data_IF_580516153291
#
_entry.id   IF_580516153291
#
_cell.length_a   1.000
_cell.length_b   1.000
_cell.length_c   1.000
_cell.angle_alpha   90.00
_cell.angle_beta   90.00
_cell.angle_gamma   90.00
#
_symmetry.space_group_name_H-M   'P 1'
#
loop_
_entity.id
_entity.type
_entity.pdbx_description
1 polymer ?
#
# COMPACT_ATOMS: atom_id res chain seq x y z
N UNK A 1 7.48 4.69 -0.58
CA UNK A 1 6.71 3.69 -1.09
C UNK A 1 5.18 4.71 -1.72
N UNK A 2 4.42 3.83 -2.80
CA UNK A 2 3.31 4.61 -2.68
C UNK A 2 2.52 3.19 -2.68
N UNK A 3 1.23 3.08 -1.94
CA UNK A 3 0.15 2.11 -1.95
C UNK A 3 -0.95 2.66 -3.06
N UNK A 4 -1.50 2.19 -4.04
CA UNK A 4 -2.24 2.16 -4.55
C UNK A 4 -3.37 1.26 -4.12
N UNK A 5 -4.50 1.66 -4.95
CA UNK A 5 -5.71 0.35 -4.98
C UNK A 5 -5.14 -0.97 -5.62
N UNK A 6 -4.72 -0.62 -6.92
CA UNK A 6 -4.43 -2.15 -7.89
C UNK A 6 -2.73 -2.45 -7.59
N UNK A 7 -2.25 -1.86 -6.68
CA UNK A 7 -0.31 -2.11 -6.72
C UNK A 7 0.13 -0.99 -5.55
N UNK A 8 1.50 -1.51 -5.13
CA UNK A 8 2.22 -0.77 -4.68
C UNK A 8 3.08 -0.64 -5.10
N UNK A 9 4.29 0.62 -4.88
CA UNK A 9 5.23 0.80 -5.62
C UNK A 9 6.62 1.37 -5.21
N UNK A 10 8.04 1.02 -4.47
CA UNK A 10 8.86 1.38 -3.71
C UNK A 10 9.38 2.70 -4.80
N UNK A 11 10.49 3.17 -4.60
CA UNK A 11 11.42 4.27 -4.93
C UNK A 11 12.36 4.81 -4.22
N UNK A 12 13.96 4.51 -4.59
CA UNK A 12 15.01 5.27 -3.92
C UNK A 12 15.34 6.34 -4.90
N UNK A 13 15.26 7.53 -4.63
CA UNK A 13 15.75 8.46 -5.21
C UNK A 13 16.68 9.88 -4.53
N UNK A 14 18.00 9.86 -5.47
CA UNK A 14 19.12 10.45 -4.87
C UNK A 14 19.48 11.30 -6.01
N UNK A 15 19.97 12.64 -5.62
CA UNK A 15 20.76 13.46 -6.74
C UNK A 15 19.80 13.67 -8.05
N UNK A 16 18.17 13.98 -7.98
CA UNK A 16 17.95 14.12 -9.53
C UNK A 16 17.66 12.54 -10.04
N UNK A 17 17.91 11.32 -9.61
CA UNK A 17 17.46 9.97 -10.15
C UNK A 17 17.19 9.35 -9.69
N UNK A 18 16.28 7.90 -9.85
CA UNK A 18 15.95 7.31 -9.30
C UNK A 18 17.47 5.43 -9.18
N UNK A 19 17.66 5.51 -8.08
CA UNK A 19 18.21 4.61 -8.08
C UNK A 19 18.47 2.96 -7.80
N UNK A 20 16.59 3.24 -7.30
CA UNK A 20 16.35 1.49 -7.48
C UNK A 20 14.81 1.48 -7.15
N UNK A 21 14.20 0.67 -7.73
CA UNK A 21 12.63 0.94 -7.63
C UNK A 21 12.51 -0.79 -7.75
N UNK A 22 11.23 -0.80 -7.19
CA UNK A 22 10.30 -1.98 -7.06
C UNK A 22 8.50 -1.90 -7.10
N UNK A 23 8.33 -2.84 -7.55
CA UNK A 23 6.44 -3.04 -7.80
C UNK A 23 5.91 -4.23 -7.43
N UNK A 24 4.72 -3.86 -7.13
CA UNK A 24 4.01 -5.32 -6.76
C UNK A 24 2.36 -5.34 -7.36
N UNK A 25 1.58 -6.01 -7.73
CA UNK A 25 0.25 -5.87 -7.99
C UNK A 25 -0.58 -6.13 -6.18
N UNK A 26 -0.08 -5.30 -5.16
CA UNK A 26 -0.83 -5.84 -4.05
C UNK A 26 -1.79 -4.29 -3.89
N UNK A 27 -2.31 -4.12 -3.46
CA UNK A 27 -2.84 -2.61 -2.78
C UNK A 27 -4.34 -2.81 -2.36
N UNK A 28 -4.53 -1.71 -2.49
CA UNK A 28 -6.43 -1.96 -1.77
C UNK A 28 -7.34 -2.94 -1.78
N UNK A 29 -7.32 -3.24 -3.56
CA UNK A 29 -8.43 -4.38 -4.09
C UNK A 29 -7.58 -5.74 -3.58
N UNK A 30 -6.43 -5.75 -3.11
CA UNK A 30 -6.30 -7.35 -3.00
C UNK A 30 -6.07 -7.36 -1.18
N UNK A 31 -6.43 -6.46 -0.03
CA UNK A 31 -6.52 -6.06 0.94
C UNK A 31 -8.51 -6.09 1.30
N UNK A 32 -9.44 -5.62 0.15
CA UNK A 32 -10.72 -6.23 0.11
C UNK A 32 -10.93 -7.31 0.10
N UNK A 33 -10.23 -8.08 -1.03
CA UNK A 33 -10.06 -9.53 -1.15
C UNK A 33 -9.93 -10.43 0.06
N UNK A 34 -8.75 -9.94 0.65
CA UNK A 34 -8.18 -10.76 1.77
C UNK A 34 -9.41 -10.78 2.90
N UNK A 35 -10.29 -9.37 3.21
CA UNK A 35 -11.49 -9.51 4.20
C UNK A 35 -12.37 -10.28 3.31
N UNK A 36 -12.16 -10.37 2.30
CA UNK A 36 -13.97 -11.42 2.14
C UNK A 36 -13.51 -12.32 1.63
N UNK A 37 -12.07 -13.21 1.77
CA UNK A 37 -11.49 -14.35 1.65
C UNK A 37 -11.25 -14.79 3.50
N UNK A 38 -11.40 -13.92 4.30
CA UNK A 38 -11.32 -14.16 5.55
C UNK A 38 -12.97 -14.35 6.14
N UNK A 39 -13.80 -13.80 5.93
CA UNK A 39 -15.12 -13.80 6.18
C UNK A 39 -15.92 -15.07 5.98
N UNK A 40 -15.24 -15.00 4.44
CA UNK A 40 -15.76 -16.52 4.03
C UNK A 40 -15.43 -17.77 4.90
N UNK A 41 -13.88 -17.46 5.63
CA UNK A 41 -13.81 -18.97 5.87
C UNK A 41 -13.46 -19.21 7.27
N UNK A 42 -13.99 -17.90 8.06
CA UNK A 42 -13.76 -17.81 9.61
C UNK A 42 -15.08 -17.73 9.91
N UNK A 43 -15.92 -17.11 9.21
CA UNK A 43 -17.63 -16.86 9.89
C UNK A 43 -18.07 -17.23 8.37
N UNK A 44 -18.24 -18.02 7.46
CA UNK A 44 -18.99 -18.30 6.48
C UNK A 44 -20.02 -17.44 5.87
N UNK A 45 -19.58 -16.43 6.05
CA UNK A 45 -19.77 -15.12 5.30
C UNK A 45 -19.81 -14.73 4.05
N UNK A 46 -20.51 -14.64 2.81
CA UNK A 46 -19.77 -14.38 1.69
C UNK A 46 -20.60 -12.50 1.63
N UNK A 47 -19.36 -11.56 1.35
CA UNK A 47 -19.92 -9.98 0.96
C UNK A 47 -19.47 -9.64 -0.02
N UNK A 48 -20.03 -8.97 -0.64
CA UNK A 48 -19.64 -8.01 -2.00
C UNK A 48 -18.54 -7.23 -1.57
N UNK A 49 -17.70 -6.85 -3.39
CA UNK A 49 -16.25 -5.96 -3.14
C UNK A 49 -16.75 -4.60 -2.11
N UNK A 50 -17.35 -4.18 -2.87
CA UNK A 50 -17.80 -2.49 -2.14
C UNK A 50 -18.49 -2.82 -0.23
N UNK A 51 -19.03 -3.77 -0.12
CA UNK A 51 -19.02 -4.04 1.29
C UNK A 51 -17.80 -4.03 2.14
N UNK A 52 -16.74 -5.47 1.32
CA UNK A 52 -15.41 -5.29 2.03
C UNK A 52 -14.22 -3.73 1.92
N UNK A 53 -14.63 -3.38 0.99
CA UNK A 53 -13.95 -1.36 1.22
C UNK A 53 -14.57 -0.52 2.19
N UNK A 54 -15.63 -0.83 2.50
CA UNK A 54 -16.58 -0.30 3.71
C UNK A 54 -15.59 -0.58 4.63
N UNK A 55 -16.02 -1.49 4.90
CA UNK A 55 -15.03 -2.76 6.46
C UNK A 55 -13.34 -2.34 6.26
N UNK A 56 -13.05 -2.32 4.91
CA UNK A 56 -11.06 -1.39 5.16
C UNK A 56 -11.14 0.17 5.89
N UNK A 57 -12.23 0.23 4.98
CA UNK A 57 -12.08 2.54 5.46
C UNK A 57 -12.73 2.38 7.08
N UNK A 58 -13.47 1.83 7.57
CA UNK A 58 -14.27 1.89 9.01
C UNK A 58 -13.67 1.85 9.72
N UNK A 59 -13.39 0.24 9.43
CA UNK A 59 -12.26 -0.35 10.88
C UNK A 59 -11.40 -1.25 10.71
N UNK A 60 -10.72 -0.97 9.20
CA UNK A 60 -9.46 -1.68 8.39
C UNK A 60 -8.36 -1.10 9.47
N UNK A 61 -6.83 -1.75 10.10
CA UNK A 61 -6.05 -1.86 10.85
C UNK A 61 -4.81 -2.57 10.11
N UNK A 62 -3.77 -1.75 10.17
CA UNK A 62 -2.90 -2.95 9.86
C UNK A 62 -2.42 -4.08 11.19
N UNK A 63 -2.87 -2.97 12.44
CA UNK A 63 -1.82 -4.02 13.50
C UNK A 63 -3.28 -4.04 14.73
N UNK A 64 -3.08 -4.74 15.46
CA UNK A 64 -4.20 -5.42 16.80
C UNK A 64 -3.82 -4.16 17.93
N UNK A 65 -4.88 -4.14 18.41
CA UNK A 65 -5.09 -3.07 19.82
C UNK A 65 -5.92 -3.84 20.78
N UNK A 66 -5.72 -2.94 21.86
CA UNK A 66 -6.13 -3.92 23.38
C UNK A 66 -7.91 -3.42 22.83
N UNK A 67 -8.43 -1.97 22.08
CA UNK A 67 -9.71 -1.86 22.46
C UNK A 67 -10.30 -1.58 20.86
N UNK A 68 -10.48 -3.24 20.22
CA UNK A 68 -10.55 -3.01 18.72
C UNK A 68 -12.28 -2.10 18.83
N UNK A 69 -12.05 -1.81 17.15
CA UNK A 69 -13.42 -1.07 16.97
C UNK A 69 -14.41 -2.23 16.04
N UNK A 70 -15.62 -1.74 16.54
CA UNK A 70 -16.41 -2.72 15.90
C UNK A 70 -17.41 -2.97 15.07
N UNK A 71 -17.71 -3.30 13.64
CA UNK A 71 -18.89 -3.07 12.40
C UNK A 71 -19.79 -4.23 13.05
N UNK A 72 -21.03 -3.81 12.63
CA UNK A 72 -21.93 -4.66 12.16
C UNK A 72 -21.76 -4.85 10.53
N UNK A 73 -22.02 -5.87 9.72
CA UNK A 73 -21.62 -6.73 8.59
C UNK A 73 -22.76 -7.17 8.32
N UNK A 74 -23.77 -7.14 7.21
CA UNK A 74 -24.35 -8.05 6.42
C UNK A 74 -24.15 -8.66 5.67
N UNK A 75 -24.21 -10.03 5.15
CA UNK A 75 -23.71 -10.65 3.89
C UNK A 75 -24.93 -11.92 3.46
N UNK A 76 -24.62 -12.72 3.27
CA UNK A 76 -25.25 -14.18 2.82
C UNK A 76 -24.02 -14.99 3.53
N UNK A 77 -24.35 -16.59 3.86
CA UNK A 77 -24.15 -17.26 4.83
C UNK A 77 -24.29 -18.55 3.25
N UNK A 78 -23.04 -19.39 2.91
CA UNK A 78 -22.36 -20.50 2.23
C UNK A 78 -23.85 -20.91 2.14
N UNK A 79 -24.58 -21.47 2.98
CA UNK A 79 -26.01 -21.76 2.19
C UNK A 79 -27.21 -21.43 1.89
N UNK A 80 -26.91 -19.97 1.48
CA UNK A 80 -27.66 -19.06 0.73
C UNK A 80 -28.68 -18.02 1.58
N UNK A 81 -28.97 -18.35 2.72
CA UNK A 81 -29.46 -17.26 3.92
C UNK A 81 -28.70 -15.90 4.14
N UNK A 82 -29.87 -15.11 4.25
CA UNK A 82 -29.43 -13.97 4.64
C UNK A 82 -28.89 -13.84 6.50
N UNK A 83 -27.33 -12.99 6.86
CA UNK A 83 -26.63 -13.49 7.71
C UNK A 83 -26.16 -12.23 8.42
N UNK A 84 -26.08 -11.90 9.45
CA UNK A 84 -25.80 -10.93 9.60
C UNK A 84 -24.51 -11.00 11.47
N UNK A 85 -23.49 -10.04 11.17
CA UNK A 85 -22.23 -11.05 12.12
C UNK A 85 -21.59 -9.55 12.44
N UNK A 86 -20.77 -9.51 13.75
CA UNK A 86 -20.28 -8.38 14.39
C UNK A 86 -18.71 -8.88 14.54
N UNK A 87 -18.02 -7.75 13.93
CA UNK A 87 -16.44 -8.15 13.27
C UNK A 87 -15.77 -6.93 14.06
N UNK A 88 -14.75 -7.09 14.58
CA UNK A 88 -13.66 -6.47 15.21
C UNK A 88 -12.52 -5.56 14.01
N UNK A 89 -11.80 -5.11 14.50
CA UNK A 89 -10.40 -4.39 13.79
C UNK A 89 -9.53 -5.52 13.80
N UNK A 90 -9.15 -6.10 15.12
CA UNK A 90 -8.21 -7.08 15.14
C UNK A 90 -8.40 -8.74 14.34
N UNK A 91 -9.84 -8.94 13.88
CA UNK A 91 -10.30 -9.58 12.79
C UNK A 91 -9.11 -8.96 11.53
N UNK A 92 -9.85 -7.99 11.51
CA UNK A 92 -9.53 -7.42 9.88
C UNK A 92 -7.84 -7.13 9.58
N UNK A 93 -7.07 -6.76 10.88
CA UNK A 93 -5.91 -6.74 10.85
C UNK A 93 -4.99 -8.03 10.33
N UNK A 94 -5.49 -9.04 11.29
CA UNK A 94 -5.36 -10.64 10.91
C UNK A 94 -5.60 -10.86 9.33
N UNK A 95 -6.73 -10.58 8.91
CA UNK A 95 -6.93 -10.77 7.77
C UNK A 95 -6.11 -9.96 6.54
N UNK A 96 -5.76 -9.08 6.78
CA UNK A 96 -4.64 -8.48 5.94
C UNK A 96 -3.34 -8.44 5.69
N UNK A 97 -2.93 -9.29 7.10
CA UNK A 97 -1.22 -9.18 7.58
C UNK A 97 -0.51 -9.99 6.13
N UNK A 98 -0.98 -10.95 5.51
CA UNK A 98 -0.30 -11.69 4.54
C UNK A 98 -0.34 -10.92 3.05
N UNK A 99 -1.07 -9.70 3.16
CA UNK A 99 -1.23 -9.14 1.83
C UNK A 99 0.16 -7.92 2.37
N UNK A 100 -0.39 -7.27 3.46
CA UNK A 100 0.78 -6.36 3.75
C UNK A 100 1.94 -6.69 3.72
N UNK A 101 2.35 -7.93 4.03
CA UNK A 101 3.87 -8.53 4.07
C UNK A 101 4.18 -8.52 2.81
N UNK A 102 3.35 -9.25 1.98
CA UNK A 102 4.14 -8.99 0.65
C UNK A 102 4.55 -7.60 -0.09
N UNK A 103 3.86 -6.34 0.55
CA UNK A 103 4.07 -4.86 0.25
C UNK A 103 5.90 -4.77 1.25
N UNK A 104 6.28 -5.60 2.20
CA UNK A 104 7.47 -5.47 3.12
C UNK A 104 8.29 -6.34 2.32
N UNK A 105 8.27 -6.92 1.95
CA UNK A 105 8.89 -7.73 1.02
C UNK A 105 9.82 -7.05 -0.23
N UNK A 106 8.30 -6.36 -0.81
CA UNK A 106 8.94 -5.07 -1.83
C UNK A 106 9.66 -4.53 -1.59
N UNK A 107 9.49 -3.46 -0.38
CA UNK A 107 10.24 -2.73 -0.22
C UNK A 107 11.70 -2.94 0.22
N UNK A 108 11.66 -4.02 1.10
CA UNK A 108 13.16 -4.73 1.59
C UNK A 108 13.80 -5.27 0.52
N UNK A 109 13.18 -5.88 -0.62
CA UNK A 109 14.22 -6.35 -2.26
C UNK A 109 14.74 -4.62 -2.44
N UNK A 110 13.92 -3.45 -2.63
CA UNK A 110 14.24 -2.19 -3.35
C UNK A 110 15.28 -1.99 -2.36
N UNK A 111 15.24 -1.23 -1.03
CA UNK A 111 16.37 -1.64 0.10
C UNK A 111 17.92 -2.21 0.01
N UNK A 112 17.72 -3.58 -0.73
CA UNK A 112 18.16 -4.60 -0.61
C UNK A 112 19.59 -3.99 -1.73
N UNK A 113 18.43 -3.71 -3.00
CA UNK A 113 19.42 -2.97 -4.58
C UNK A 113 20.13 -2.00 -4.36
N UNK A 114 20.14 -1.01 -2.78
CA UNK A 114 20.40 0.31 -2.94
C UNK A 114 21.67 0.69 -2.32
N UNK A 115 22.32 1.00 -2.63
CA UNK A 115 24.18 1.26 -2.19
C UNK A 115 24.26 1.31 -0.66
N UNK A 116 25.24 1.12 0.01
CA UNK A 116 25.41 1.45 1.85
C UNK A 116 25.03 3.19 1.98
N UNK A 117 25.60 3.52 1.57
CA UNK A 117 25.41 4.75 1.89
C UNK A 117 24.37 5.84 1.63
N UNK A 118 23.14 5.49 0.68
CA UNK A 118 21.69 5.91 0.29
C UNK A 118 21.11 5.19 1.51
N UNK A 119 21.24 3.40 1.73
CA UNK A 119 20.71 3.14 2.77
C UNK A 119 20.67 3.75 4.24
N UNK A 120 21.98 4.02 4.55
CA UNK A 120 22.72 4.66 5.77
C UNK A 120 21.39 6.15 5.66
N UNK A 121 21.47 6.74 5.05
CA UNK A 121 20.71 8.17 4.86
C UNK A 121 19.22 7.24 4.56
N UNK A 122 18.89 6.40 4.35
CA UNK A 122 17.23 6.34 4.38
C UNK A 122 17.03 5.88 5.61
N UNK A 123 17.83 5.04 6.51
CA UNK A 123 17.51 4.79 8.15
C UNK A 123 17.35 6.16 8.92
N UNK A 124 18.38 7.22 8.68
CA UNK A 124 18.10 8.02 9.64
C UNK A 124 17.38 9.34 9.09
N UNK A 125 16.98 9.28 8.04
CA UNK A 125 15.48 10.29 7.37
C UNK A 125 13.98 9.39 7.07
N UNK A 126 14.06 8.19 7.07
CA UNK A 126 13.14 7.08 6.87
C UNK A 126 12.63 7.21 5.89
N UNK A 127 11.31 6.39 5.22
CA UNK A 127 10.51 6.12 4.16
C UNK A 127 9.41 7.05 4.69
N UNK A 128 8.96 7.81 3.28
CA UNK A 128 7.44 8.11 2.97
C UNK A 128 6.94 7.46 2.62
N UNK A 129 5.62 7.54 2.70
CA UNK A 129 4.43 6.28 2.39
C UNK A 129 3.31 7.16 2.10
N UNK A 130 2.71 6.83 0.80
CA UNK A 130 1.61 7.73 -0.09
C UNK A 130 0.95 6.79 -0.25
N UNK A 131 -0.69 7.33 -1.45
CA UNK A 131 -1.21 6.36 -2.23
C UNK A 131 -2.53 5.91 -1.01
N UNK A 132 -3.86 5.74 -1.47
CA UNK A 132 -5.07 5.84 -0.81
C UNK A 132 -4.62 4.71 0.59
N UNK A 133 -4.08 3.76 0.30
CA UNK A 133 -4.33 2.56 1.29
C UNK A 133 -3.30 2.88 1.95
N UNK A 134 -2.55 4.52 2.27
CA UNK A 134 -1.95 5.01 3.54
C UNK A 134 -2.98 5.46 4.33
N UNK A 135 -4.01 5.38 4.00
CA UNK A 135 -4.95 5.67 5.27
C UNK A 135 -5.51 4.58 6.10
N UNK A 136 -5.05 3.66 5.67
CA UNK A 136 -4.90 1.90 6.30
C UNK A 136 -4.69 2.65 7.66
N UNK A 137 -5.52 2.50 8.87
CA UNK A 137 -4.59 2.39 10.04
C UNK A 137 -2.95 1.84 11.04
N UNK A 138 -2.74 2.59 11.57
CA UNK A 138 -1.30 1.86 12.17
C UNK A 138 -0.61 1.11 10.95
N UNK A 139 -0.69 1.69 9.78
CA UNK A 139 0.27 1.01 8.35
C UNK A 139 1.52 1.83 8.59
N UNK A 140 1.76 2.64 9.36
CA UNK A 140 3.42 3.50 9.71
C UNK A 140 3.62 2.74 10.68
N UNK A 141 3.12 2.50 11.57
CA UNK A 141 3.49 0.96 13.04
C UNK A 141 3.74 -0.38 12.56
N UNK A 142 3.50 -0.72 11.62
CA UNK A 142 3.34 -1.58 10.74
C UNK A 142 4.13 -2.33 10.17
N UNK A 143 4.90 -1.12 9.13
CA UNK A 143 5.93 -0.56 8.07
C UNK A 143 7.22 -0.20 8.87
N UNK A 144 7.38 0.85 10.31
CA UNK A 144 8.07 0.19 10.88
C UNK A 144 8.77 -0.57 11.66
N UNK A 145 8.09 -1.28 12.43
CA UNK A 145 8.58 -2.59 12.74
C UNK A 145 8.76 -3.48 11.88
N UNK A 146 8.60 -3.49 10.77
CA UNK A 146 8.37 -4.81 9.97
C UNK A 146 9.89 -4.50 9.32
N UNK A 147 10.31 -2.89 9.13
CA UNK A 147 11.15 -2.80 8.21
C UNK A 147 12.36 -2.24 8.95
N UNK A 148 12.16 -2.08 10.43
CA UNK A 148 12.87 -1.47 11.59
C UNK A 148 13.90 -0.26 11.28
N UNK A 149 13.20 0.52 10.35
CA UNK A 149 13.24 2.09 10.08
C UNK A 149 11.71 2.81 9.49
N UNK A 150 12.26 3.85 10.24
CA UNK A 150 11.11 5.16 10.54
C UNK A 150 9.96 5.21 9.36
N UNK A 151 8.93 5.16 9.42
CA UNK A 151 7.83 5.15 8.21
C UNK A 151 6.93 6.55 8.68
N UNK A 152 6.42 7.63 7.39
CA UNK A 152 5.86 8.59 7.80
C UNK A 152 4.50 8.53 6.87
N UNK A 153 3.71 8.43 6.61
CA UNK A 153 2.23 8.85 5.80
C UNK A 153 2.50 10.08 5.68
N UNK A 154 2.30 10.82 4.43
CA UNK A 154 2.26 11.71 3.91
C UNK A 154 1.24 12.90 4.22
N UNK A 155 0.94 14.34 4.00
CA UNK A 155 -0.36 14.57 4.16
C UNK A 155 -1.33 14.08 2.89
N UNK A 156 -2.61 13.70 3.18
CA UNK A 156 -3.17 13.92 1.97
C UNK A 156 -2.89 12.94 0.94
N UNK A 157 -2.50 11.45 1.49
CA UNK A 157 -1.32 10.50 0.98
C UNK A 157 -2.22 9.64 -0.34
N UNK A 158 -3.50 10.10 -1.14
CA UNK A 158 -4.42 9.89 -1.99
C UNK A 158 -3.66 10.61 -3.15
N UNK A 159 -3.11 12.10 -2.66
CA UNK A 159 -3.16 12.97 -3.91
C UNK A 159 -2.10 13.05 -3.69
N UNK A 160 -1.05 12.51 -3.35
CA UNK A 160 0.48 12.97 -3.54
C UNK A 160 0.53 12.79 -4.64
N UNK A 161 0.17 11.93 -5.30
CA UNK A 161 0.63 11.72 -7.25
C UNK A 161 0.68 12.82 -8.20
N UNK A 162 -0.80 13.03 -7.73
CA UNK A 162 -1.16 14.18 -8.62
C UNK A 162 -0.89 15.54 -8.07
N UNK A 163 -0.59 15.42 -7.22
CA UNK A 163 0.02 17.04 -6.37
C UNK A 163 2.18 16.79 -7.01
N UNK A 164 2.01 15.86 -7.07
CA UNK A 164 3.52 15.85 -7.65
C UNK A 164 3.82 15.97 -9.52
N UNK A 165 2.63 15.21 -9.62
CA UNK A 165 2.52 15.06 -10.86
C UNK A 165 2.08 16.72 -11.72
N UNK A 166 1.30 17.68 -11.05
CA UNK A 166 0.34 18.83 -11.15
C UNK A 166 2.05 19.91 -10.70
N UNK A 167 2.65 20.24 -9.78
CA UNK A 167 3.94 20.44 -9.31
C UNK A 167 5.22 20.11 -10.85
N UNK A 168 5.51 18.82 -11.22
CA UNK A 168 6.18 18.29 -12.64
C UNK A 168 5.88 19.08 -13.54
N UNK A 169 4.98 19.73 -13.76
CA UNK A 169 4.36 20.45 -15.39
C UNK A 169 4.96 21.92 -15.10
N UNK A 170 5.29 22.56 -14.14
CA UNK A 170 5.58 23.72 -13.71
C UNK A 170 7.26 23.88 -13.70
N UNK A 171 8.04 22.80 -13.13
CA UNK A 171 9.28 22.30 -13.38
C UNK A 171 9.89 21.42 -14.48
N UNK A 172 8.99 21.46 -15.81
CA UNK A 172 9.53 20.91 -16.77
C UNK A 172 10.87 20.63 -17.62
N UNK A 173 10.95 21.69 -17.51
CA UNK A 173 13.04 22.16 -18.13
C UNK A 173 13.78 21.41 -17.10
N UNK A 174 13.66 21.12 -16.11
CA UNK A 174 14.33 21.15 -14.89
C UNK A 174 13.96 19.20 -14.75
N UNK A 175 12.93 18.95 -15.16
CA UNK A 175 12.71 17.49 -15.12
C UNK A 175 13.05 16.85 -16.00
N UNK A 176 13.01 17.51 -17.49
CA UNK A 176 13.25 16.74 -18.99
C UNK A 176 14.58 16.15 -18.85
N UNK A 177 15.79 17.26 -18.13
CA UNK A 177 17.18 16.79 -17.70
C UNK A 177 17.87 15.84 -17.16
N UNK A 178 16.67 15.24 -16.05
CA UNK A 178 16.66 14.70 -15.04
C UNK A 178 16.11 13.02 -15.45
N UNK A 179 14.81 12.74 -15.90
CA UNK A 179 13.87 11.75 -15.76
C UNK A 179 13.79 11.25 -17.57
N UNK A 180 13.93 12.00 -18.45
CA UNK A 180 13.98 11.53 -19.69
C UNK A 180 14.99 11.45 -20.43
N UNK A 181 15.96 10.39 -20.11
CA UNK A 181 17.00 10.19 -20.20
C UNK A 181 16.38 8.66 -21.50
N UNK A 182 16.98 8.95 -22.91
CA UNK A 182 16.07 8.67 -24.26
C UNK A 182 16.43 6.85 -24.35
N UNK A 183 17.43 6.38 -22.91
CA UNK A 183 18.53 4.90 -22.89
C UNK A 183 17.02 4.30 -21.74
N UNK A 184 15.77 4.81 -21.21
CA UNK A 184 14.93 4.21 -20.01
C UNK A 184 14.55 3.10 -20.76
N UNK A 185 14.40 1.85 -20.40
CA UNK A 185 14.11 0.68 -21.31
C UNK A 185 11.99 1.27 -21.69
N UNK A 186 11.55 2.22 -20.35
CA UNK A 186 10.20 2.27 -20.68
C UNK A 186 10.00 2.56 -21.45
N UNK A 187 10.66 3.16 -23.25
CA UNK A 187 9.95 3.49 -24.21
C UNK A 187 10.08 2.45 -25.02
N UNK A 188 11.06 1.13 -24.72
CA UNK A 188 10.99 0.19 -26.29
C UNK A 188 9.82 -0.43 -26.03
N UNK A 189 9.04 -1.12 -25.05
CA UNK A 189 7.72 -1.71 -25.22
C UNK A 189 6.74 -1.37 -26.05
N UNK A 190 6.72 -0.23 -26.65
CA UNK A 190 5.41 -0.05 -27.35
C UNK A 190 5.95 0.53 -28.62
N UNK A 191 6.59 0.76 -29.40
CA UNK A 191 7.43 0.14 -30.84
C UNK A 191 7.33 -1.09 -31.45
N UNK A 192 7.87 -2.01 -30.87
CA UNK A 192 7.12 -3.60 -31.56
C UNK A 192 5.92 -4.45 -31.39
N UNK A 193 4.66 -3.48 -32.00
CA UNK A 193 3.56 -3.93 -32.15
C UNK A 193 3.33 -3.70 -33.84
#
# INVERSE_FOLDING_TARGET
>A
VDIGGGRAEAAVISMFGMVAKGSIRVGGDKLDQAIQRYLVTHHELVIGERTAEQIKIQIGSAITTDSPNKIRVRGKHLTGQPKVLVIDSNEIAMALRDSLMQIIQMVRAVLEQTEPELSSDIIQRGILVSGGTAKLAGLDVFMRESLHIACFVVDEPDKAVVRGAAAAVEYTPAIERTMLSPTDELYITSRQM
#
